data_IF_064238290486
#
_entry.id   IF_064238290486
#
_cell.length_a   1.000
_cell.length_b   1.000
_cell.length_c   1.000
_cell.angle_alpha   90.00
_cell.angle_beta   90.00
_cell.angle_gamma   90.00
#
_symmetry.space_group_name_H-M   'P 1'
#
loop_
_entity.id
_entity.type
_entity.pdbx_description
1 polymer ?
#
# COMPACT_ATOMS: atom_id res chain seq x y z
N UNK A 1 48.38 -7.63 -7.77
CA UNK A 1 48.16 -8.26 -6.66
C UNK A 1 47.54 -6.83 -6.02
N UNK A 2 45.95 -7.00 -6.64
CA UNK A 2 45.15 -6.63 -6.36
C UNK A 2 44.73 -6.69 -4.51
N UNK A 3 44.68 -5.31 -4.14
CA UNK A 3 44.11 -4.05 -3.04
C UNK A 3 42.74 -3.95 -3.09
N UNK A 4 41.81 -4.76 -2.57
CA UNK A 4 40.29 -4.34 -2.64
C UNK A 4 40.31 -3.48 -1.16
N UNK A 5 39.90 -2.74 -1.32
CA UNK A 5 39.19 -1.75 0.06
C UNK A 5 38.04 -2.65 -0.03
N UNK A 6 37.91 -3.28 1.61
CA UNK A 6 36.57 -3.59 1.67
C UNK A 6 35.98 -2.08 2.63
N UNK A 7 34.52 -1.74 2.20
CA UNK A 7 33.75 -0.89 2.56
C UNK A 7 33.04 -1.29 3.48
N UNK A 8 32.56 -1.43 4.43
CA UNK A 8 31.72 -1.93 5.13
C UNK A 8 30.18 -0.91 4.82
N UNK A 9 28.89 -1.25 4.20
CA UNK A 9 28.40 -1.09 3.46
C UNK A 9 27.24 -1.33 4.41
N UNK A 10 26.92 -0.64 5.85
CA UNK A 10 25.85 -1.11 6.61
C UNK A 10 24.21 -0.10 6.26
N UNK A 11 23.75 -1.23 4.91
CA UNK A 11 21.92 -0.74 4.89
C UNK A 11 21.05 -0.93 5.20
N UNK A 12 20.64 -0.82 6.14
CA UNK A 12 19.26 -0.47 6.75
C UNK A 12 18.38 -0.16 5.42
N UNK A 13 18.17 -1.83 4.76
CA UNK A 13 17.22 -1.51 3.69
C UNK A 13 15.77 -1.80 4.92
N UNK A 14 14.67 -0.59 4.84
CA UNK A 14 13.61 -0.87 5.16
C UNK A 14 12.86 -1.04 3.53
N UNK A 15 12.85 -2.02 3.09
CA UNK A 15 12.37 -2.50 1.83
C UNK A 15 10.78 -2.14 1.63
N UNK A 16 10.08 -1.23 1.18
CA UNK A 16 8.54 -1.32 0.86
C UNK A 16 8.47 -2.47 0.03
N UNK A 17 7.99 -3.65 0.47
CA UNK A 17 7.91 -4.92 -0.66
C UNK A 17 6.49 -4.29 -1.48
N UNK A 18 6.74 -3.52 -2.41
CA UNK A 18 5.68 -3.62 -3.68
C UNK A 18 5.76 -4.73 -4.02
N UNK A 19 4.77 -5.37 -3.69
CA UNK A 19 4.17 -6.46 -4.29
C UNK A 19 4.07 -6.83 -5.95
N UNK A 20 4.44 -6.91 -6.52
CA UNK A 20 4.10 -7.15 -8.31
C UNK A 20 2.99 -7.27 -8.36
N UNK A 21 1.72 -6.84 -9.05
CA UNK A 21 0.63 -7.06 -9.23
C UNK A 21 0.40 -8.34 -9.39
N UNK A 22 -0.11 -9.10 -8.78
CA UNK A 22 -0.33 -10.62 -9.25
C UNK A 22 -0.80 -11.18 -11.02
N UNK A 23 -0.47 -11.08 -11.79
CA UNK A 23 -1.62 -12.02 -13.07
C UNK A 23 -2.64 -12.79 -12.61
N UNK A 24 -3.06 -13.37 -11.51
CA UNK A 24 -3.65 -14.54 -10.83
C UNK A 24 -4.79 -14.15 -10.06
N UNK A 25 -6.26 -14.90 -10.53
CA UNK A 25 -7.54 -14.27 -9.03
C UNK A 25 -6.99 -15.37 -7.80
N UNK A 26 -6.68 -14.72 -6.68
CA UNK A 26 -6.41 -15.17 -5.55
C UNK A 26 -7.14 -16.10 -4.81
N UNK A 27 -6.68 -17.30 -5.02
CA UNK A 27 -7.79 -18.38 -4.21
C UNK A 27 -7.29 -18.70 -3.10
N UNK A 28 -8.15 -18.51 -1.80
CA UNK A 28 -7.70 -18.68 -0.43
C UNK A 28 -7.74 -20.02 0.00
N UNK A 29 -6.45 -20.46 0.95
CA UNK A 29 -6.13 -21.86 1.45
C UNK A 29 -7.52 -22.43 1.99
N UNK A 30 -7.84 -23.48 2.70
CA UNK A 30 -8.35 -23.83 3.45
C UNK A 30 -7.77 -23.70 5.40
N UNK A 31 -8.30 -23.41 5.89
CA UNK A 31 -8.21 -22.42 7.26
C UNK A 31 -7.35 -23.93 8.01
N UNK A 32 -7.63 -25.11 7.64
CA UNK A 32 -6.87 -26.22 8.61
C UNK A 32 -5.26 -26.28 8.21
N UNK A 33 -5.22 -25.36 6.49
CA UNK A 33 -3.54 -25.16 6.52
C UNK A 33 -3.28 -23.87 6.67
N UNK A 34 -3.79 -22.93 7.20
CA UNK A 34 -3.31 -21.59 7.46
C UNK A 34 -1.87 -21.56 8.25
N UNK A 35 -0.43 -21.25 7.97
CA UNK A 35 0.47 -21.02 8.93
C UNK A 35 -0.07 -20.07 10.46
N UNK A 36 0.89 -20.62 11.34
CA UNK A 36 0.38 -19.78 12.21
C UNK A 36 2.11 -18.51 12.02
N UNK A 37 1.70 -17.22 12.24
CA UNK A 37 2.45 -16.02 12.24
C UNK A 37 2.44 -15.14 13.17
N UNK A 38 3.72 -14.75 13.70
CA UNK A 38 3.81 -13.34 14.45
C UNK A 38 3.00 -12.19 13.98
N UNK A 39 2.29 -12.07 15.34
CA UNK A 39 1.95 -10.32 14.50
C UNK A 39 2.75 -9.27 14.53
N UNK A 40 2.57 -8.32 13.59
CA UNK A 40 3.90 -7.39 13.04
C UNK A 40 3.84 -6.45 14.28
N UNK A 41 3.48 -6.14 15.28
CA UNK A 41 3.15 -5.37 16.65
C UNK A 41 3.60 -6.60 17.85
N UNK A 42 4.16 -7.53 17.49
CA UNK A 42 4.80 -8.29 18.66
C UNK A 42 3.36 -8.57 19.74
N UNK A 43 2.12 -9.53 19.21
CA UNK A 43 0.75 -9.73 19.88
C UNK A 43 1.15 -11.05 19.91
N UNK A 44 0.02 -11.92 19.90
CA UNK A 44 -0.15 -13.76 20.06
C UNK A 44 -0.12 -14.30 18.48
N UNK A 45 0.52 -15.30 17.88
CA UNK A 45 0.63 -15.56 16.77
C UNK A 45 -0.85 -15.86 16.24
N UNK A 46 -0.89 -15.66 15.58
CA UNK A 46 -2.78 -15.66 14.69
C UNK A 46 -2.35 -17.07 13.39
N UNK A 47 -3.49 -17.30 13.10
CA UNK A 47 -3.63 -17.87 11.44
C UNK A 47 -3.53 -17.05 10.73
N UNK A 48 -3.12 -17.00 9.49
CA UNK A 48 -2.88 -15.96 8.48
C UNK A 48 -3.38 -16.93 7.30
N UNK A 49 -4.62 -16.49 6.66
CA UNK A 49 -5.10 -16.98 5.20
C UNK A 49 -3.58 -16.95 3.99
N UNK A 50 -3.68 -17.54 2.99
CA UNK A 50 -2.72 -17.16 1.66
C UNK A 50 -3.09 -17.61 0.61
N UNK A 51 -2.93 -17.56 -0.35
CA UNK A 51 -3.25 -17.50 -1.59
C UNK A 51 -2.57 -19.35 -1.88
N UNK A 52 -3.58 -19.94 -2.39
CA UNK A 52 -2.86 -21.64 -2.89
C UNK A 52 -2.03 -21.70 -4.03
N UNK A 53 -2.73 -20.06 -4.77
CA UNK A 53 -1.61 -20.50 -6.25
C UNK A 53 -0.21 -19.35 -6.22
N UNK A 54 -0.26 -18.43 -5.53
CA UNK A 54 1.10 -17.73 -5.52
C UNK A 54 1.56 -17.36 -4.51
N UNK A 55 1.16 -18.41 -2.59
CA UNK A 55 1.58 -18.37 -1.47
C UNK A 55 1.65 -17.40 -0.84
N UNK A 56 1.19 -16.01 -1.20
CA UNK A 56 1.06 -14.77 -0.98
C UNK A 56 0.26 -14.88 0.11
N UNK A 57 0.75 -14.46 1.57
CA UNK A 57 0.28 -13.88 2.69
C UNK A 57 -0.82 -13.07 2.88
N UNK A 58 -1.77 -13.00 3.28
CA UNK A 58 -3.34 -12.26 3.47
C UNK A 58 -3.05 -11.25 4.85
N UNK A 59 -2.91 -9.96 4.42
CA UNK A 59 -3.21 -8.95 5.53
C UNK A 59 -4.00 -9.08 6.33
N UNK A 60 -3.67 -9.24 7.93
CA UNK A 60 -5.12 -9.05 8.48
C UNK A 60 -5.17 -8.04 9.61
N UNK A 61 -6.11 -7.94 10.08
CA UNK A 61 -6.99 -7.37 11.35
C UNK A 61 -6.32 -5.80 11.18
N UNK A 62 -5.35 -5.00 11.75
CA UNK A 62 -5.36 -3.40 12.05
C UNK A 62 -4.65 -3.43 10.67
N UNK A 63 -3.94 -4.09 9.68
CA UNK A 63 -2.96 -3.73 8.33
C UNK A 63 -3.70 -4.13 7.00
N UNK A 64 -5.14 -4.52 7.75
CA UNK A 64 -5.87 -4.96 6.17
C UNK A 64 -5.76 -3.31 5.20
N UNK A 65 -5.22 -3.86 3.94
CA UNK A 65 -5.45 -2.68 3.09
C UNK A 65 -6.67 -2.47 2.80
N UNK A 66 -7.15 -0.99 2.35
CA UNK A 66 -8.88 -0.25 1.96
C UNK A 66 -8.95 -1.47 0.95
N UNK A 67 -10.24 -1.49 0.69
CA UNK A 67 -10.79 -2.04 -0.60
C UNK A 67 -11.10 -1.01 -1.32
N UNK A 68 -11.34 -1.20 -3.13
CA UNK A 68 -11.20 -0.24 -3.68
C UNK A 68 -12.20 1.00 -3.51
N UNK A 69 -13.75 0.54 -2.58
CA UNK A 69 -14.20 1.88 -2.22
C UNK A 69 -13.88 2.87 -1.44
N UNK A 70 -13.01 2.47 -0.57
CA UNK A 70 -11.81 3.14 0.63
C UNK A 70 -11.07 4.07 -0.10
N UNK A 71 -10.52 3.35 -1.12
CA UNK A 71 -9.65 4.17 -1.82
C UNK A 71 -9.81 5.22 -2.46
N UNK A 72 -11.26 5.14 -3.11
CA UNK A 72 -12.09 6.23 -3.76
C UNK A 72 -12.44 7.11 -2.99
N UNK A 73 -13.06 6.91 -2.07
CA UNK A 73 -13.30 7.69 -0.80
C UNK A 73 -12.14 8.87 -0.51
N UNK A 74 -11.07 8.17 -0.41
CA UNK A 74 -9.87 8.76 -0.03
C UNK A 74 -9.44 9.69 -0.61
N UNK A 75 -9.58 9.27 -2.44
CA UNK A 75 -9.57 10.19 -3.58
C UNK A 75 -10.55 11.51 -3.20
N UNK A 76 -11.65 11.03 -2.59
CA UNK A 76 -12.64 12.27 -2.93
C UNK A 76 -12.24 13.10 -1.38
N UNK A 77 -12.19 12.91 -0.23
CA UNK A 77 -12.11 13.37 0.80
C UNK A 77 -10.75 14.32 0.67
N UNK A 78 -10.12 13.85 0.13
CA UNK A 78 -8.53 14.61 0.14
C UNK A 78 -8.76 15.65 -0.81
N UNK A 79 -9.25 15.30 -2.17
CA UNK A 79 -9.42 16.60 -2.98
C UNK A 79 -10.61 17.45 -2.66
N UNK A 80 -11.48 17.24 -1.81
CA UNK A 80 -12.38 17.98 -1.08
C UNK A 80 -11.51 19.61 -0.31
N UNK A 81 -11.44 18.54 0.88
CA UNK A 81 -9.92 19.16 1.65
C UNK A 81 -8.88 19.99 0.84
N UNK A 82 -8.37 19.46 0.00
CA UNK A 82 -7.48 20.75 -1.00
C UNK A 82 -8.11 21.64 -1.65
N UNK A 83 -9.42 21.10 -1.89
CA UNK A 83 -10.56 22.07 -2.64
C UNK A 83 -10.42 23.37 -1.56
N UNK A 84 -10.69 23.36 -0.01
CA UNK A 84 -11.12 23.85 0.74
C UNK A 84 -9.71 24.58 1.15
N UNK A 85 -8.70 24.60 1.22
CA UNK A 85 -7.37 25.39 1.06
C UNK A 85 -6.93 26.13 -0.01
N UNK A 86 -7.88 25.67 -1.64
CA UNK A 86 -7.65 27.05 -2.29
C UNK A 86 -6.49 25.87 -3.70
N UNK A 87 -6.32 24.68 -3.12
CA UNK A 87 -5.54 24.17 -3.95
C UNK A 87 -6.91 22.76 -4.31
N UNK A 88 -7.58 23.50 -5.96
CA UNK A 88 -8.49 22.73 -6.63
C UNK A 88 -7.63 21.11 -7.14
N UNK A 89 -8.53 20.09 -6.91
CA UNK A 89 -8.20 18.99 -7.32
C UNK A 89 -9.34 18.94 -8.63
N UNK A 90 -8.93 18.51 -9.97
CA UNK A 90 -9.65 18.48 -11.01
C UNK A 90 -10.20 17.24 -10.86
N UNK A 91 -11.64 17.44 -11.85
CA UNK A 91 -12.07 15.78 -11.86
C UNK A 91 -10.79 15.07 -13.21
N UNK A 92 -10.10 15.64 -14.16
CA UNK A 92 -9.35 14.62 -14.60
C UNK A 92 -8.42 14.47 -13.68
N UNK A 93 -7.29 14.98 -12.75
CA UNK A 93 -6.87 14.49 -12.03
C UNK A 93 -7.49 13.02 -11.37
N UNK A 94 -8.51 13.29 -10.57
CA UNK A 94 -9.06 11.99 -10.13
C UNK A 94 -9.43 11.10 -10.80
N UNK A 95 -9.60 11.67 -11.82
CA UNK A 95 -9.79 10.09 -12.85
C UNK A 95 -8.10 8.87 -13.28
N UNK A 96 -7.58 9.84 -13.57
CA UNK A 96 -5.52 9.38 -13.69
C UNK A 96 -5.60 9.07 -12.31
N UNK A 97 -5.96 9.14 -11.22
CA UNK A 97 -5.24 8.80 -9.83
C UNK A 97 -5.99 7.84 -9.90
N UNK A 98 -7.24 7.51 -10.06
CA UNK A 98 -8.10 6.24 -9.83
C UNK A 98 -7.78 5.16 -11.00
N UNK A 99 -7.29 5.73 -11.99
CA UNK A 99 -6.79 4.65 -13.02
C UNK A 99 -5.89 4.24 -13.14
N UNK A 100 -3.94 5.18 -11.87
CA UNK A 100 -2.89 4.76 -11.84
C UNK A 100 -3.52 3.63 -10.93
N UNK A 101 -3.94 4.22 -9.76
CA UNK A 101 -4.27 3.02 -8.77
C UNK A 101 -4.84 1.64 -8.77
N UNK A 102 -5.84 1.41 -9.83
CA UNK A 102 -6.44 0.63 -10.24
C UNK A 102 -5.26 -0.65 -11.70
N UNK A 103 -4.60 0.41 -11.97
CA UNK A 103 -3.67 -0.42 -12.93
C UNK A 103 -2.30 -0.83 -12.18
N UNK A 104 -2.38 -0.37 -10.68
CA UNK A 104 -1.00 -1.01 -9.40
C UNK A 104 -1.55 -1.97 -8.70
N UNK A 105 -3.40 -2.20 -8.76
CA UNK A 105 -3.92 -3.36 -8.29
C UNK A 105 -3.81 -2.82 -6.83
N UNK A 106 -3.62 -1.79 -6.06
CA UNK A 106 -3.59 -1.20 -4.98
C UNK A 106 -4.64 -2.08 -3.79
N UNK A 107 -5.50 -2.22 -4.12
CA UNK A 107 -6.80 -3.02 -3.67
C UNK A 107 -6.59 -4.06 -3.43
N UNK A 108 -5.59 -5.29 -3.84
CA UNK A 108 -5.18 -6.56 -3.55
C UNK A 108 -4.81 -7.06 -2.18
N UNK A 109 -5.48 -7.66 -1.51
CA UNK A 109 -5.60 -7.50 0.02
C UNK A 109 -4.45 -8.49 0.10
N UNK A 110 -3.63 -9.36 -0.54
CA UNK A 110 -2.63 -10.12 -0.70
C UNK A 110 -1.40 -9.89 -0.70
N UNK A 111 -1.59 -8.81 -1.93
CA UNK A 111 0.10 -8.51 -2.21
C UNK A 111 0.47 -6.64 -1.32
N UNK A 112 -0.54 -6.59 -0.44
CA UNK A 112 -0.74 -4.96 0.01
C UNK A 112 -0.93 -5.39 1.34
N UNK A 113 0.10 -4.57 2.43
CA UNK A 113 -0.55 -3.41 3.89
C UNK A 113 -1.40 -2.48 3.67
N UNK A 114 -2.44 -2.24 4.67
CA UNK A 114 -2.61 -0.58 4.77
C UNK A 114 -1.60 0.14 4.72
N UNK A 115 -0.04 0.59 5.52
CA UNK A 115 0.85 1.15 5.17
C UNK A 115 1.29 0.92 3.62
N UNK A 116 1.60 0.08 3.26
CA UNK A 116 2.25 0.07 1.80
C UNK A 116 1.27 0.45 0.89
N UNK A 117 -0.07 0.18 1.03
CA UNK A 117 -1.16 0.60 0.09
C UNK A 117 -1.05 2.45 0.22
N UNK A 118 -1.17 2.94 1.10
CA UNK A 118 -1.26 4.34 1.94
C UNK A 118 0.04 5.19 1.30
N UNK A 119 1.21 4.37 1.05
CA UNK A 119 2.28 4.67 0.32
C UNK A 119 2.34 5.31 -0.86
N UNK A 120 1.84 4.11 -1.68
CA UNK A 120 1.50 4.04 -3.22
C UNK A 120 0.44 5.66 -3.09
N UNK A 121 -0.44 5.33 -2.74
CA UNK A 121 -1.01 6.30 -2.61
C UNK A 121 -0.96 7.49 -2.72
N UNK A 122 0.13 7.98 -1.67
CA UNK A 122 0.49 9.67 -1.24
C UNK A 122 1.64 10.07 -2.75
N UNK A 123 2.30 8.90 -2.87
CA UNK A 123 3.14 8.76 -4.42
C UNK A 123 2.14 9.23 -5.77
N UNK A 124 0.97 8.40 -5.98
CA UNK A 124 0.32 8.70 -6.69
C UNK A 124 -0.55 9.73 -7.16
N UNK A 125 -1.39 9.98 -5.31
CA UNK A 125 -1.92 11.44 -5.76
C UNK A 125 -0.73 13.02 -5.44
N UNK A 126 0.68 12.67 -5.16
CA UNK A 126 1.02 13.85 -5.32
C UNK A 126 1.81 13.96 -6.72
N UNK A 127 1.91 12.98 -7.41
CA UNK A 127 2.58 12.71 -9.22
C UNK A 127 1.39 13.61 -10.14
N UNK A 128 0.32 13.42 -9.98
CA UNK A 128 -0.80 13.33 -10.55
C UNK A 128 -1.37 15.28 -10.20
N UNK A 129 -1.17 15.60 -8.85
CA UNK A 129 -1.63 16.97 -8.36
C UNK A 129 -0.79 18.02 -8.20
N UNK A 130 1.25 17.55 -7.93
CA UNK A 130 1.71 18.47 -8.24
C UNK A 130 1.82 18.92 -6.16
N UNK A 131 1.30 18.19 -5.67
CA UNK A 131 1.20 18.65 -4.26
C UNK A 131 1.79 17.76 -3.74
N UNK A 132 3.46 17.92 -2.93
CA UNK A 132 4.28 17.46 -2.03
C UNK A 132 3.42 16.48 -1.22
N UNK A 133 4.33 15.73 -1.16
CA UNK A 133 3.71 14.21 -0.44
C UNK A 133 3.73 14.27 1.18
N UNK A 134 4.60 15.27 1.78
CA UNK A 134 4.66 15.81 3.21
C UNK A 134 3.25 16.62 3.29
N UNK A 135 2.74 17.43 2.43
CA UNK A 135 1.52 18.10 2.54
C UNK A 135 0.17 16.96 2.13
N UNK A 136 0.00 15.69 1.35
CA UNK A 136 -0.77 14.47 1.59
C UNK A 136 -1.01 13.91 2.42
N UNK A 137 0.50 13.84 3.45
CA UNK A 137 0.64 12.51 4.64
C UNK A 137 -0.12 13.82 5.58
N UNK A 138 0.55 14.73 5.77
CA UNK A 138 -0.83 15.92 7.00
C UNK A 138 -1.83 16.03 7.00
N UNK A 139 -2.79 15.83 5.45
CA UNK A 139 -4.02 16.18 5.48
C UNK A 139 -4.90 14.59 5.47
N UNK A 140 -3.92 13.50 5.55
CA UNK A 140 -4.67 12.40 5.41
C UNK A 140 -4.34 11.60 7.06
N UNK A 141 -3.74 12.03 7.88
CA UNK A 141 -3.60 12.46 8.85
C UNK A 141 -4.76 13.19 10.25
N UNK A 142 -5.35 13.47 9.46
CA UNK A 142 -6.77 14.37 9.89
C UNK A 142 -7.79 13.93 9.36
N UNK A 143 -8.32 13.00 8.73
CA UNK A 143 -9.60 11.77 8.11
C UNK A 143 -9.38 11.14 8.92
#
# INVERSE_FOLDING_TARGET
>A
MDGTRVVSESATHQGVFVGAPTLHVHRIAAPATWPWLPTRKGGPMLQHPYCEVCGLIKAIGSERPLKRGGIVNLVAALSERFTATGRKVTEAQRRLINKKLTALQVEDTFAYTRASQLAVFVQVFGDYTGIPKDIVVSHMEKL
#
